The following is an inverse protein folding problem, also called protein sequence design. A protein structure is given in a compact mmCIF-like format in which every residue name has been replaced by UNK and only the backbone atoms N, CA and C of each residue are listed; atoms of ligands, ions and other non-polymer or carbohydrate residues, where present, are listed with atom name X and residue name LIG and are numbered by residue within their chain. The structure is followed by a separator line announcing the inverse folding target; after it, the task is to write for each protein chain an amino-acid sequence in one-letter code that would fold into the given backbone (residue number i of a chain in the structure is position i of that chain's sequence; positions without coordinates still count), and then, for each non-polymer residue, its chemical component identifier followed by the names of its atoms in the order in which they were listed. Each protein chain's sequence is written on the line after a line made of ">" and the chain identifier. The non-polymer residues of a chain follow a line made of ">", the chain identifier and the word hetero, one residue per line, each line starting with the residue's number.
data_IF_952961452154
#
_entry.id   IF_952961452154
#
_cell.length_a   1.000
_cell.length_b   1.000
_cell.length_c   1.000
_cell.angle_alpha   90.00
_cell.angle_beta   90.00
_cell.angle_gamma   90.00
#
_symmetry.space_group_name_H-M   'P 1'
#
loop_
_entity.id
_entity.type
_entity.pdbx_description
1 polymer ?
#
# COMPACT_ATOMS: atom_id res chain seq x y z
N UNK A 1 5.89 15.61 -0.36
CA UNK A 1 4.49 15.51 0.67
C UNK A 1 3.42 15.35 0.05
N UNK A 2 2.61 14.22 -0.03
CA UNK A 2 1.09 14.56 -0.88
C UNK A 2 0.12 15.37 0.03
N UNK A 3 -0.81 15.69 -1.11
CA UNK A 3 -1.55 16.73 -0.61
C UNK A 3 -2.86 16.45 -0.96
N UNK A 4 -3.93 17.21 0.17
CA UNK A 4 -5.27 16.53 -0.43
C UNK A 4 -5.86 16.76 -1.47
N UNK A 5 -6.57 15.73 -2.29
CA UNK A 5 -7.21 15.61 -3.57
C UNK A 5 -6.09 14.66 -4.74
N UNK A 6 -5.19 14.48 -4.10
CA UNK A 6 -4.04 13.51 -5.01
C UNK A 6 -4.62 11.98 -4.85
N UNK A 7 -4.44 11.05 -6.10
CA UNK A 7 -4.94 10.26 -6.18
C UNK A 7 -4.50 9.26 -7.09
N UNK A 8 -4.64 8.08 -6.81
CA UNK A 8 -4.57 7.51 -8.30
C UNK A 8 -5.58 5.97 -7.87
N UNK A 9 -4.93 5.59 -9.30
CA UNK A 9 -5.97 4.19 -9.59
C UNK A 9 -4.85 2.47 -9.75
N UNK A 10 -4.78 1.65 -9.18
CA UNK A 10 -3.80 0.47 -9.61
C UNK A 10 -4.84 -0.86 -9.68
N UNK A 11 -4.57 -1.80 -11.00
CA UNK A 11 -4.98 -2.90 -11.24
C UNK A 11 -4.90 -4.08 -10.11
N UNK A 12 -5.34 -4.83 -9.71
CA UNK A 12 -4.58 -5.40 -8.93
C UNK A 12 -4.31 -6.78 -9.70
N UNK A 13 -3.22 -7.51 -9.27
CA UNK A 13 -2.40 -8.88 -10.18
C UNK A 13 -2.38 -9.47 -9.02
N UNK A 14 -2.31 -10.66 -9.51
CA UNK A 14 -1.93 -12.51 -8.35
C UNK A 14 -1.20 -11.40 -7.35
N UNK A 15 0.24 -11.18 -7.48
CA UNK A 15 1.15 -10.80 -6.65
C UNK A 15 0.53 -10.21 -5.73
N UNK A 16 -0.52 -8.94 -6.07
CA UNK A 16 -0.67 -8.06 -4.44
C UNK A 16 -2.06 -8.96 -3.87
N UNK A 17 -2.61 -9.85 -4.42
CA UNK A 17 -2.98 -10.60 -3.78
C UNK A 17 -2.62 -11.22 -2.78
N UNK A 18 -1.70 -11.84 -3.13
CA UNK A 18 -1.24 -13.39 -2.51
C UNK A 18 0.62 -13.06 -2.60
N UNK A 19 0.95 -11.89 -2.20
CA UNK A 19 2.31 -11.67 -1.80
C UNK A 19 3.31 -12.79 -1.10
N UNK A 20 2.79 -13.40 0.11
CA UNK A 20 3.64 -14.08 1.07
C UNK A 20 3.83 -15.55 -0.28
N UNK A 21 2.69 -16.05 -1.15
CA UNK A 21 3.32 -17.23 -2.02
C UNK A 21 4.17 -16.89 -3.46
N UNK A 22 3.97 -15.67 -3.55
CA UNK A 22 4.86 -15.27 -5.24
C UNK A 22 5.72 -14.48 -4.75
N UNK A 23 6.54 -13.96 -3.66
CA UNK A 23 7.51 -12.83 -3.97
C UNK A 23 8.63 -14.11 -3.58
N UNK A 24 9.79 -13.52 -4.31
CA UNK A 24 11.39 -13.94 -4.14
C UNK A 24 11.70 -14.45 -2.47
N UNK A 25 12.60 -16.11 -2.34
CA UNK A 25 12.86 -15.92 -1.20
C UNK A 25 13.87 -14.63 -0.54
N UNK A 26 13.49 -14.56 0.52
CA UNK A 26 13.88 -13.53 1.76
C UNK A 26 14.72 -14.47 2.96
N UNK A 27 15.32 -13.52 4.05
CA UNK A 27 15.57 -13.85 5.35
C UNK A 27 14.30 -14.52 6.04
N UNK A 28 13.28 -14.04 5.22
CA UNK A 28 12.18 -14.22 6.78
C UNK A 28 11.32 -15.18 5.73
N UNK A 29 10.42 -15.90 6.44
CA UNK A 29 9.39 -16.91 5.80
C UNK A 29 8.69 -15.98 5.00
N UNK A 30 7.60 -17.22 3.86
CA UNK A 30 6.75 -16.29 3.60
C UNK A 30 5.49 -16.18 4.69
N UNK A 31 4.85 -15.24 4.28
CA UNK A 31 3.68 -14.78 5.34
C UNK A 31 2.36 -15.68 4.60
N UNK A 32 1.29 -16.07 4.93
CA UNK A 32 0.68 -16.47 4.51
C UNK A 32 -0.61 -15.64 4.45
N UNK A 33 -1.42 -15.13 3.40
CA UNK A 33 -2.39 -14.20 3.31
C UNK A 33 -1.49 -12.60 3.74
N UNK A 34 -0.25 -12.58 3.60
CA UNK A 34 0.33 -11.29 2.79
C UNK A 34 -0.48 -10.41 1.58
N UNK A 35 -0.58 -9.36 1.63
CA UNK A 35 -1.34 -8.96 0.49
C UNK A 35 -0.94 -6.69 1.00
N UNK A 36 -0.67 -6.30 -0.26
CA UNK A 36 -0.01 -5.12 -0.33
C UNK A 36 -1.21 -4.59 -1.66
N UNK A 37 -1.17 -2.95 -1.20
CA UNK A 37 -1.63 -2.35 -2.35
C UNK A 37 -0.11 -1.22 -2.94
N UNK A 38 -0.07 -1.45 -4.55
CA UNK A 38 1.13 -1.13 -5.22
C UNK A 38 1.29 0.25 -5.28
N UNK A 39 2.29 1.25 -5.38
CA UNK A 39 2.37 1.74 -5.96
C UNK A 39 3.50 2.41 -6.94
N UNK A 40 2.17 2.52 -8.13
CA UNK A 40 3.26 3.15 -9.30
C UNK A 40 4.22 4.36 -8.78
N UNK A 41 5.78 3.82 -9.55
CA UNK A 41 6.76 4.92 -9.52
C UNK A 41 6.70 6.31 -9.82
N UNK A 42 5.38 6.35 -10.84
CA UNK A 42 5.19 7.38 -12.02
C UNK A 42 4.27 8.43 -10.38
N UNK A 43 3.76 7.99 -9.44
CA UNK A 43 2.97 8.47 -8.20
C UNK A 43 3.91 8.66 -7.13
N UNK A 44 4.60 7.64 -6.87
CA UNK A 44 5.53 7.95 -5.92
C UNK A 44 6.46 9.08 -5.89
N UNK A 45 6.94 9.32 -6.97
CA UNK A 45 7.64 10.40 -7.89
C UNK A 45 6.93 11.72 -7.35
N UNK A 46 6.08 11.72 -8.40
CA UNK A 46 4.65 12.87 -7.84
C UNK A 46 4.10 13.34 -6.97
N UNK A 47 4.03 12.25 -6.36
CA UNK A 47 3.33 12.80 -4.62
C UNK A 47 4.28 12.73 -3.68
N UNK A 48 5.38 12.39 -3.50
CA UNK A 48 6.91 12.65 -2.97
C UNK A 48 6.40 11.19 -2.02
N UNK A 49 6.33 9.78 -2.37
CA UNK A 49 5.77 9.02 -1.40
C UNK A 49 7.09 8.19 -1.02
N UNK A 50 7.79 8.10 0.10
CA UNK A 50 8.89 7.80 0.33
C UNK A 50 8.73 6.55 1.33
N UNK A 51 9.87 5.54 1.08
CA UNK A 51 10.44 4.35 1.85
C UNK A 51 10.56 3.91 2.99
N UNK A 52 10.74 5.70 3.17
CA UNK A 52 11.40 6.09 5.02
C UNK A 52 11.33 7.32 5.04
N UNK A 53 11.30 7.54 6.77
CA UNK A 53 11.36 8.59 7.60
C UNK A 53 12.52 9.47 7.36
N UNK A 54 13.69 9.04 6.26
CA UNK A 54 14.73 9.65 6.43
C UNK A 54 14.73 10.83 4.98
N UNK A 55 13.39 11.15 4.45
CA UNK A 55 13.55 11.63 3.38
C UNK A 55 12.44 12.97 3.74
N UNK A 56 11.56 13.48 2.95
CA UNK A 56 11.08 14.89 3.17
C UNK A 56 9.57 14.39 3.60
N UNK A 57 9.10 14.23 4.98
CA UNK A 57 7.97 13.35 5.33
C UNK A 57 8.11 12.53 6.08
N UNK A 58 6.74 11.80 6.22
CA UNK A 58 6.56 10.46 6.70
C UNK A 58 6.24 9.36 5.42
N UNK A 59 6.74 8.24 6.11
CA UNK A 59 6.06 7.13 4.95
C UNK A 59 5.13 6.57 5.87
N UNK A 60 3.99 7.02 6.94
CA UNK A 60 3.65 6.37 7.67
C UNK A 60 2.06 7.66 7.23
N UNK A 61 1.05 6.82 7.23
CA UNK A 61 -0.37 7.41 6.81
C UNK A 61 -1.21 6.85 7.45
N UNK A 62 -2.58 7.28 7.99
CA UNK A 62 -3.24 7.20 8.68
C UNK A 62 -4.37 6.61 7.53
N UNK A 63 -4.98 5.52 7.19
CA UNK A 63 -5.60 5.06 6.32
C UNK A 63 -7.09 4.35 6.48
N UNK A 64 -8.62 4.75 5.77
CA UNK A 64 -9.57 3.58 6.02
C UNK A 64 -10.01 3.51 4.83
N UNK A 65 -10.75 2.56 4.60
CA UNK A 65 -11.54 2.31 3.42
C UNK A 65 -13.33 2.43 3.42
N UNK A 66 -13.37 2.66 2.09
CA UNK A 66 -15.13 3.47 2.02
C UNK A 66 -15.80 2.20 2.40
N UNK A 67 -15.70 0.97 2.69
CA UNK A 67 -16.64 -0.17 2.87
C UNK A 67 -16.65 -0.39 4.29
N UNK A 68 -15.28 0.29 4.95
CA UNK A 68 -15.29 0.12 6.74
C UNK A 68 -14.59 -0.68 7.33
N UNK A 69 -14.27 -1.79 6.42
CA UNK A 69 -13.30 -2.53 6.88
C UNK A 69 -12.17 -2.35 7.08
N UNK A 70 -11.12 -1.55 6.94
CA UNK A 70 -10.31 -0.38 7.17
C UNK A 70 -10.50 0.66 8.40
N UNK A 71 -10.30 1.24 9.27
CA UNK A 71 -10.48 2.38 9.81
C UNK A 71 -9.67 2.95 11.02
N UNK A 72 -9.01 4.21 10.40
CA UNK A 72 -7.84 4.67 11.15
C UNK A 72 -6.99 3.91 11.40
N UNK A 73 -6.50 2.96 10.39
CA UNK A 73 -5.44 1.90 10.73
C UNK A 73 -3.82 2.47 10.48
N UNK A 74 -3.04 2.15 10.57
CA UNK A 74 -1.30 2.64 9.95
C UNK A 74 -1.21 1.99 8.96
N UNK A 75 -0.88 3.15 8.13
CA UNK A 75 -0.33 2.59 6.71
C UNK A 75 1.28 2.96 5.93
N UNK A 76 1.74 2.05 6.42
CA UNK A 76 3.57 2.23 6.00
C UNK A 76 3.25 1.94 4.52
N UNK A 77 3.95 3.63 3.59
CA UNK A 77 4.70 3.12 2.82
C UNK A 77 6.34 2.15 2.64
N UNK A 78 6.36 1.85 1.99
CA UNK A 78 7.79 0.60 1.68
C UNK A 78 8.18 0.30 0.63
N UNK A 79 9.75 -0.20 0.36
CA UNK A 79 10.28 -0.06 -0.73
C UNK A 79 11.56 -1.03 -0.51
N UNK A 80 12.19 -1.33 -1.58
CA UNK A 80 13.55 -1.79 -1.21
C UNK A 80 14.75 -0.60 -1.09
N UNK A 81 14.58 -0.19 0.73
CA UNK A 81 15.42 0.65 0.97
C UNK A 81 17.03 0.11 0.99
N UNK A 82 17.58 -1.53 0.57
CA UNK A 82 18.93 -2.38 0.86
C UNK A 82 19.28 -1.91 -0.78
N UNK A 83 18.29 -1.99 -1.77
CA UNK A 83 18.78 -1.17 -3.50
C UNK A 83 18.89 0.59 -3.51
N UNK A 84 18.76 1.08 -2.18
CA UNK A 84 19.20 2.80 -2.90
C UNK A 84 18.03 3.25 -2.91
N UNK A 85 16.83 2.51 -3.19
CA UNK A 85 15.35 3.14 -3.47
C UNK A 85 15.32 4.29 -2.40
N UNK A 86 14.92 5.72 -2.88
CA UNK A 86 14.42 6.57 -2.10
C UNK A 86 12.91 6.75 -2.16
N UNK A 87 12.02 6.06 -3.03
CA UNK A 87 10.65 5.80 -3.61
C UNK A 87 10.22 4.79 -3.12
N UNK A 88 8.98 4.30 -2.33
CA UNK A 88 8.09 3.15 -1.51
C UNK A 88 7.32 3.08 -3.37
N UNK A 89 7.22 1.40 -3.04
CA UNK A 89 6.99 0.68 -4.23
C UNK A 89 6.13 -0.02 -3.61
N UNK A 90 5.21 -0.14 -2.43
CA UNK A 90 3.61 -0.18 -2.06
C UNK A 90 3.36 0.25 -0.48
N UNK A 91 2.43 -0.24 0.11
CA UNK A 91 1.51 0.34 0.96
C UNK A 91 1.53 -1.40 1.55
N UNK A 92 1.46 -1.32 3.11
CA UNK A 92 1.04 -2.44 3.78
C UNK A 92 0.80 -2.10 5.05
N UNK A 93 -0.60 -2.49 5.80
CA UNK A 93 -0.82 -1.97 7.49
C UNK A 93 0.69 -2.02 8.19
N UNK A 94 1.07 -0.99 8.99
CA UNK A 94 2.21 -1.25 10.08
C UNK A 94 2.26 -2.06 10.56
N UNK A 95 2.91 -2.65 10.92
CA UNK A 95 3.30 -4.32 11.94
C UNK A 95 2.29 -5.39 11.21
N UNK A 96 1.43 -5.57 10.75
CA UNK A 96 0.10 -6.15 10.38
C UNK A 96 0.61 -6.86 8.67
N UNK A 97 1.11 -7.54 8.47
CA UNK A 97 1.26 -8.05 6.60
C UNK A 97 0.25 -8.85 6.27
N UNK A 98 -0.68 -9.35 7.03
CA UNK A 98 -1.90 -9.87 6.26
C UNK A 98 -3.25 -8.76 6.47
N UNK A 99 -2.88 -7.81 6.94
CA UNK A 99 -4.28 -7.02 6.80
C UNK A 99 -4.67 -6.64 5.44
N UNK A 100 -3.95 -6.14 4.19
CA UNK A 100 -4.59 -5.69 3.43
C UNK A 100 -4.75 -6.69 2.80
N UNK A 101 -4.43 -7.87 3.09
CA UNK A 101 -4.96 -9.15 2.23
C UNK A 101 -6.16 -9.71 2.95
N UNK A 102 -6.54 -9.16 3.99
CA UNK A 102 -7.60 -9.63 4.59
C UNK A 102 -8.76 -8.49 4.11
N UNK A 103 -8.71 -7.80 4.15
CA UNK A 103 -9.30 -6.19 3.13
C UNK A 103 -9.64 -6.63 1.83
N UNK A 104 -8.82 -7.62 0.92
CA UNK A 104 -8.90 -7.88 -0.41
C UNK A 104 -10.37 -8.81 -0.13
N UNK A 105 -9.57 -10.17 0.65
CA UNK A 105 -10.14 -11.17 1.11
C UNK A 105 -12.01 -10.93 1.48
N UNK A 106 -12.12 -9.99 2.14
CA UNK A 106 -13.55 -9.65 2.71
C UNK A 106 -14.68 -8.68 1.69
N UNK A 107 -13.46 -8.43 0.86
CA UNK A 107 -14.42 -7.60 -0.10
C UNK A 107 -14.67 -8.47 -1.91
N UNK A 108 -13.71 -9.52 -1.84
CA UNK A 108 -13.66 -10.43 -2.33
C UNK A 108 -13.13 -10.33 -3.92
N UNK A 109 -11.87 -9.62 -3.74
CA UNK A 109 -10.94 -8.56 -4.68
C UNK A 109 -11.10 -9.88 -5.46
N UNK A 110 -10.83 -9.27 -6.70
CA UNK A 110 -9.80 -10.35 -8.22
C UNK A 110 -8.93 -9.64 -8.75
N UNK A 111 -8.17 -10.41 -9.54
CA UNK A 111 -7.37 -9.45 -10.45
C UNK A 111 -7.99 -9.18 -11.76
N UNK A 112 -7.50 -7.90 -11.62
CA UNK A 112 -7.97 -7.19 -12.77
C UNK A 112 -9.08 -6.27 -11.75
N UNK A 113 -9.56 -6.42 -10.94
CA UNK A 113 -9.58 -5.11 -9.95
C UNK A 113 -9.42 -3.48 -9.97
N UNK A 114 -10.09 -2.65 -9.60
CA UNK A 114 -9.44 -1.37 -9.61
C UNK A 114 -9.09 -1.07 -8.00
N UNK A 115 -8.29 -0.59 -7.17
CA UNK A 115 -8.21 -0.07 -6.54
C UNK A 115 -7.82 1.39 -6.68
N UNK A 116 -8.61 2.44 -6.01
CA UNK A 116 -8.33 3.56 -5.95
C UNK A 116 -7.83 4.08 -4.75
N UNK A 117 -7.17 4.51 -4.51
CA UNK A 117 -6.41 5.55 -3.05
C UNK A 117 -6.59 7.25 -3.47
N UNK A 118 -7.02 7.55 -2.25
CA UNK A 118 -7.31 9.00 -2.70
C UNK A 118 -6.58 9.38 -1.11
N UNK A 119 -5.50 10.55 -1.31
CA UNK A 119 -5.60 11.62 0.60
C UNK A 119 -6.70 12.75 0.23
N UNK A 120 -7.04 12.45 1.69
CA UNK A 120 -8.33 13.08 2.24
C UNK A 120 -7.30 14.56 2.66
N UNK A 121 -6.05 14.06 3.11
CA UNK A 121 -4.98 15.40 3.73
C UNK A 121 -3.55 14.54 3.26
N UNK A 122 -2.81 15.71 3.67
CA UNK A 122 -1.04 15.03 3.37
C UNK A 122 -1.08 13.79 4.36
N UNK A 123 -1.77 12.90 5.73
CA UNK A 123 -1.29 12.01 6.55
C UNK A 123 -2.39 10.99 6.48
N UNK A 124 -3.97 11.02 5.68
CA UNK A 124 -4.81 10.66 5.74
C UNK A 124 -5.23 10.12 4.29
N UNK A 125 -5.30 8.81 4.27
CA UNK A 125 -5.78 8.08 2.81
C UNK A 125 -7.22 6.97 3.10
N UNK A 126 -7.80 7.63 2.05
CA UNK A 126 -9.41 6.70 1.73
C UNK A 126 -9.15 5.99 0.87
N UNK A 127 -9.12 4.34 0.89
CA UNK A 127 -8.93 3.24 -0.19
C UNK A 127 -10.40 3.13 -0.54
N UNK A 128 -10.41 2.09 -1.74
CA UNK A 128 -11.49 1.68 -2.17
C UNK A 128 -11.24 0.74 -3.42
N UNK A 129 -12.42 -0.06 -3.59
CA UNK A 129 -12.21 -1.49 -4.31
C UNK A 129 -13.31 -0.81 -5.42
N UNK A 130 -13.05 -0.25 -6.95
CA UNK A 130 -13.78 -0.07 -7.60
C UNK A 130 -14.87 -1.34 -8.27
#
# INVERSE_FOLDING_TARGET
>A
MPQRGDSYQVELKETHLNWGTYRNPTNRDPVEGEGYIKIPREYAIRYSIYNSPEGVGSNLFTVSSRDGFLHNEVLRAQGNSGAGDTYAKQFAIDKDLRRIGAWYRSQNAQVGDIVQVTWQSPTEILVEIL
#
